data_IF_810662391044
#
_entry.id   IF_810662391044
#
_cell.length_a   1.000
_cell.length_b   1.000
_cell.length_c   1.000
_cell.angle_alpha   90.00
_cell.angle_beta   90.00
_cell.angle_gamma   90.00
#
_symmetry.space_group_name_H-M   'P 1'
#
loop_
_entity.id
_entity.type
_entity.pdbx_description
1 polymer ?
#
# COMPACT_ATOMS: atom_id res chain seq x y z
N UNK A 1 6.95 10.20 -45.92
CA UNK A 1 8.29 10.12 -45.16
C UNK A 1 8.31 9.39 -44.10
N UNK A 2 9.92 9.01 -44.26
CA UNK A 2 10.41 7.85 -43.29
C UNK A 2 10.62 7.95 -41.82
N UNK A 3 11.22 9.22 -42.04
CA UNK A 3 11.82 9.83 -40.62
C UNK A 3 10.00 10.93 -39.94
N UNK A 4 8.81 10.81 -40.18
CA UNK A 4 8.05 11.40 -39.60
C UNK A 4 7.52 10.33 -38.54
N UNK A 5 8.20 9.20 -38.37
CA UNK A 5 7.32 7.64 -37.52
C UNK A 5 8.21 8.07 -36.15
N UNK A 6 9.82 8.43 -36.71
CA UNK A 6 10.72 8.35 -35.75
C UNK A 6 10.66 9.47 -34.40
N UNK A 7 10.40 10.80 -35.46
CA UNK A 7 9.89 11.75 -34.63
C UNK A 7 9.10 12.08 -33.53
N UNK A 8 7.99 11.10 -34.17
CA UNK A 8 6.28 11.00 -33.27
C UNK A 8 7.15 10.27 -31.60
N UNK A 9 7.69 9.50 -32.54
CA UNK A 9 8.45 8.09 -31.19
C UNK A 9 9.19 8.93 -30.25
N UNK A 10 10.27 9.55 -30.72
CA UNK A 10 10.74 10.13 -30.18
C UNK A 10 10.27 11.04 -28.90
N UNK A 11 9.15 11.99 -29.69
CA UNK A 11 8.51 13.25 -28.93
C UNK A 11 7.64 12.57 -27.71
N UNK A 12 6.76 11.41 -27.97
CA UNK A 12 6.28 10.07 -27.06
C UNK A 12 7.28 9.86 -26.14
N UNK A 13 8.21 9.16 -26.20
CA UNK A 13 9.17 9.13 -25.11
C UNK A 13 9.73 10.02 -24.24
N UNK A 14 10.19 11.20 -24.76
CA UNK A 14 10.46 12.70 -23.82
C UNK A 14 9.36 12.71 -23.11
N UNK A 15 7.84 12.90 -23.60
CA UNK A 15 7.40 13.04 -22.96
C UNK A 15 7.09 12.14 -21.55
N UNK A 16 6.63 10.95 -21.65
CA UNK A 16 6.63 10.00 -21.18
C UNK A 16 7.74 10.05 -19.84
N UNK A 17 8.92 10.17 -20.15
CA UNK A 17 10.48 10.40 -19.38
C UNK A 17 10.16 11.40 -18.68
N UNK A 18 9.22 12.77 -18.78
CA UNK A 18 8.62 13.94 -17.82
C UNK A 18 7.73 13.33 -17.09
N UNK A 19 6.67 12.39 -17.30
CA UNK A 19 6.02 12.17 -16.77
C UNK A 19 6.59 11.07 -15.79
N UNK A 20 7.68 10.43 -16.40
CA UNK A 20 8.32 9.58 -14.75
C UNK A 20 8.77 9.94 -14.12
N UNK A 21 9.77 11.40 -14.13
CA UNK A 21 10.26 12.37 -13.28
C UNK A 21 9.44 12.71 -12.43
N UNK A 22 7.73 13.22 -13.09
CA UNK A 22 7.43 14.06 -11.80
C UNK A 22 6.72 12.70 -11.16
N UNK A 23 6.28 11.40 -11.27
CA UNK A 23 5.70 10.28 -10.54
C UNK A 23 6.79 10.03 -9.56
N UNK A 24 8.05 9.83 -9.83
CA UNK A 24 8.84 9.42 -9.03
C UNK A 24 9.26 10.71 -8.20
N UNK A 25 9.11 12.06 -8.48
CA UNK A 25 9.39 12.93 -7.21
C UNK A 25 7.71 13.17 -6.67
N UNK A 26 6.66 12.64 -7.06
CA UNK A 26 5.45 13.13 -6.14
C UNK A 26 5.95 11.90 -4.97
N UNK A 27 6.29 10.67 -5.45
CA UNK A 27 6.32 8.78 -4.81
C UNK A 27 7.21 9.73 -3.74
N UNK A 28 8.28 10.17 -4.12
CA UNK A 28 8.89 10.77 -2.86
C UNK A 28 8.53 11.61 -1.76
N UNK A 29 7.90 12.59 -2.35
CA UNK A 29 6.96 14.04 -1.35
C UNK A 29 6.24 13.02 -0.79
N UNK A 30 5.45 12.52 -1.19
CA UNK A 30 4.49 11.38 -0.32
C UNK A 30 4.98 10.58 0.49
N UNK A 31 6.08 9.72 0.25
CA UNK A 31 7.05 9.06 1.49
C UNK A 31 7.47 9.23 2.30
N UNK A 32 7.90 11.10 2.39
CA UNK A 32 8.62 11.84 3.44
C UNK A 32 7.40 12.43 4.25
N UNK A 33 5.81 12.51 3.83
CA UNK A 33 4.53 12.81 4.54
C UNK A 33 4.28 11.91 5.03
N UNK A 34 4.37 10.59 4.82
CA UNK A 34 3.85 8.99 5.89
C UNK A 34 4.43 9.63 7.25
N UNK A 35 5.94 9.49 7.11
CA UNK A 35 6.14 9.81 8.38
C UNK A 35 5.88 11.40 9.22
N UNK A 36 6.24 11.99 8.65
CA UNK A 36 4.95 13.13 9.55
C UNK A 36 3.66 13.37 10.32
N UNK A 37 2.98 12.24 8.90
CA UNK A 37 1.72 11.84 9.75
C UNK A 37 1.55 10.83 10.71
N UNK A 38 2.60 10.09 10.19
CA UNK A 38 2.63 9.10 11.64
C UNK A 38 2.92 9.58 12.64
N UNK A 39 3.95 10.22 12.69
CA UNK A 39 4.53 11.46 14.12
C UNK A 39 3.37 11.94 14.84
N UNK A 40 2.12 12.24 13.29
CA UNK A 40 1.62 12.66 14.69
C UNK A 40 0.19 12.21 14.95
N UNK A 41 -0.26 11.06 14.25
CA UNK A 41 -1.02 10.10 14.36
C UNK A 41 -0.39 9.63 16.27
N UNK A 42 0.62 9.13 16.20
CA UNK A 42 1.06 8.78 17.41
C UNK A 42 1.14 10.26 18.54
N UNK A 43 1.10 11.36 18.31
CA UNK A 43 1.23 12.34 19.48
C UNK A 43 0.03 12.74 19.41
N UNK A 44 -0.93 12.13 18.66
CA UNK A 44 -2.53 12.69 19.05
C UNK A 44 -2.92 11.25 20.46
N UNK A 45 -2.47 10.24 19.89
CA UNK A 45 -2.91 8.81 20.87
C UNK A 45 -3.09 9.25 22.24
N UNK A 46 -1.91 9.83 23.03
CA UNK A 46 -2.17 10.04 24.47
C UNK A 46 -3.20 10.84 24.99
N UNK A 47 -3.40 11.92 24.52
CA UNK A 47 -5.30 12.43 24.67
C UNK A 47 -6.01 11.83 24.12
N UNK A 48 -5.57 11.34 23.04
CA UNK A 48 -7.63 10.73 22.93
C UNK A 48 -7.49 9.23 23.63
N UNK A 49 -6.29 8.83 23.91
CA UNK A 49 -6.71 7.62 25.31
C UNK A 49 -7.21 8.30 26.77
N UNK A 50 -6.84 9.18 27.18
CA UNK A 50 -6.93 9.98 28.23
C UNK A 50 -8.22 10.13 28.13
N UNK A 51 -8.74 11.06 27.44
CA UNK A 51 -10.07 11.63 27.86
C UNK A 51 -11.25 10.67 27.09
N UNK A 52 -10.53 9.44 26.45
CA UNK A 52 -11.83 8.45 26.37
C UNK A 52 -11.96 7.70 27.59
N UNK A 53 -10.60 7.13 28.84
CA UNK A 53 -10.48 6.43 29.47
C UNK A 53 -11.42 7.43 30.73
N UNK A 54 -11.30 9.40 30.78
CA UNK A 54 -12.35 10.17 31.49
C UNK A 54 -13.55 10.16 31.11
N UNK A 55 -13.84 9.81 29.61
CA UNK A 55 -15.67 9.93 29.35
C UNK A 55 -15.94 8.58 29.86
N UNK A 56 -15.25 7.70 29.92
CA UNK A 56 -15.76 6.08 30.36
C UNK A 56 -16.14 5.91 31.56
N UNK A 57 -15.19 6.50 32.64
CA UNK A 57 -15.70 6.41 33.82
C UNK A 57 -15.99 7.25 34.36
N UNK A 58 -16.77 8.20 34.03
CA UNK A 58 -17.93 9.68 34.34
C UNK A 58 -19.21 8.78 33.79
N UNK A 59 -19.13 8.34 32.66
CA UNK A 59 -19.88 7.18 32.05
C UNK A 59 -20.48 6.15 32.93
N UNK A 60 -20.18 5.45 33.29
CA UNK A 60 -19.94 4.41 34.00
C UNK A 60 -20.62 5.02 36.00
N UNK A 61 -19.77 6.15 36.37
CA UNK A 61 -20.15 6.72 37.38
C UNK A 61 -22.18 7.19 37.38
N UNK A 62 -22.49 7.19 36.28
CA UNK A 62 -24.50 7.31 36.45
C UNK A 62 -24.51 9.19 35.95
N UNK A 63 -23.72 9.53 35.51
CA UNK A 63 -23.14 11.19 34.78
C UNK A 63 -24.57 11.56 33.85
N UNK A 64 -24.91 10.12 33.32
CA UNK A 64 -25.32 10.49 31.61
C UNK A 64 -26.26 10.08 31.03
N UNK A 65 -27.66 9.93 31.80
CA UNK A 65 -28.86 10.04 31.55
C UNK A 65 -29.23 10.70 30.64
N UNK A 66 -29.39 12.22 30.79
CA UNK A 66 -30.01 12.97 30.15
C UNK A 66 -29.17 14.15 29.72
N UNK A 67 -28.19 13.59 28.89
CA UNK A 67 -27.35 14.52 28.43
C UNK A 67 -27.34 14.12 27.07
N UNK A 68 -27.53 15.03 25.88
CA UNK A 68 -28.21 14.71 24.62
C UNK A 68 -27.01 13.71 23.79
N UNK A 69 -25.69 14.32 23.92
CA UNK A 69 -24.73 13.70 23.65
C UNK A 69 -24.51 12.22 23.50
N UNK A 70 -25.18 11.53 24.97
CA UNK A 70 -24.94 10.55 25.47
C UNK A 70 -26.16 9.59 25.26
N UNK A 71 -27.43 10.12 25.67
CA UNK A 71 -28.96 9.83 25.04
C UNK A 71 -29.14 9.74 23.35
N UNK A 72 -28.88 8.76 23.18
CA UNK A 72 -29.60 8.36 22.00
C UNK A 72 -30.99 8.66 21.72
N UNK A 73 -31.80 8.46 20.44
CA UNK A 73 -33.38 8.89 20.28
C UNK A 73 -33.82 7.41 20.12
N UNK A 74 -35.31 7.73 20.78
CA UNK A 74 -35.76 6.36 20.42
C UNK A 74 -36.39 5.74 19.21
N UNK A 75 -36.09 6.98 17.92
CA UNK A 75 -36.10 6.50 16.51
C UNK A 75 -35.29 7.23 15.77
N UNK A 76 -34.52 6.55 15.10
CA UNK A 76 -33.46 7.65 13.94
C UNK A 76 -33.88 7.53 13.01
N UNK A 77 -34.27 8.75 12.15
CA UNK A 77 -35.16 9.28 10.97
C UNK A 77 -34.21 9.90 10.47
N UNK A 78 -32.82 10.40 10.85
CA UNK A 78 -31.84 11.22 9.80
C UNK A 78 -31.04 10.87 10.28
N UNK A 79 -29.47 10.29 9.27
CA UNK A 79 -28.19 9.69 9.36
C UNK A 79 -27.52 11.22 9.07
N UNK A 80 -26.70 11.50 9.85
CA UNK A 80 -25.74 12.18 9.50
C UNK A 80 -24.24 11.45 8.77
N UNK A 81 -23.40 11.43 7.64
CA UNK A 81 -22.44 10.73 7.18
C UNK A 81 -21.40 11.90 6.76
N UNK A 82 -20.44 12.26 7.84
CA UNK A 82 -18.84 12.92 7.54
C UNK A 82 -18.15 12.02 6.66
N UNK A 83 -17.92 12.35 5.55
CA UNK A 83 -17.07 11.38 4.47
C UNK A 83 -16.09 12.47 4.27
N UNK A 84 -14.98 11.89 4.84
CA UNK A 84 -13.79 11.72 5.05
C UNK A 84 -12.09 11.60 3.74
N UNK A 85 -12.08 12.44 2.78
CA UNK A 85 -11.82 11.93 1.63
C UNK A 85 -10.54 12.90 1.33
N UNK A 86 -9.56 13.08 -0.04
CA UNK A 86 -8.56 13.69 -0.29
C UNK A 86 -9.07 15.27 -0.80
N UNK A 87 -8.40 16.51 -1.01
CA UNK A 87 -8.50 17.54 -1.44
C UNK A 87 -8.43 17.61 -2.80
N UNK A 88 -6.74 16.21 -3.71
CA UNK A 88 -6.06 16.19 -4.08
C UNK A 88 -6.25 14.94 -4.87
N UNK A 89 -6.43 14.42 -6.05
CA UNK A 89 -6.40 13.16 -6.92
C UNK A 89 -4.90 12.37 -6.60
N UNK A 90 -4.83 11.62 -7.23
CA UNK A 90 -3.48 11.08 -7.67
C UNK A 90 -3.08 10.32 -6.40
N UNK A 91 -4.36 9.00 -6.06
CA UNK A 91 -4.04 8.69 -4.82
C UNK A 91 -4.76 6.99 -5.03
N UNK A 92 -4.45 6.74 -6.08
CA UNK A 92 -5.40 5.73 -6.81
C UNK A 92 -6.66 5.18 -6.02
N UNK A 93 -6.85 3.95 -5.26
CA UNK A 93 -8.17 3.84 -5.11
C UNK A 93 -9.19 4.47 -3.83
N UNK A 94 -7.74 5.34 -2.82
CA UNK A 94 -8.20 5.92 -1.59
C UNK A 94 -9.60 6.32 -1.51
N UNK A 95 -9.73 8.00 -2.67
CA UNK A 95 -11.41 8.65 -2.50
C UNK A 95 -12.29 7.49 -2.52
N UNK A 96 -11.97 6.72 -3.95
CA UNK A 96 -13.10 5.53 -3.88
C UNK A 96 -13.56 4.46 -2.95
N UNK A 97 -12.80 4.26 -2.20
CA UNK A 97 -13.38 3.32 -0.92
C UNK A 97 -14.04 4.25 -0.02
N UNK A 98 -13.76 5.03 0.37
CA UNK A 98 -14.45 6.38 1.41
C UNK A 98 -16.05 6.14 0.47
N UNK A 99 -15.75 6.84 -0.54
CA UNK A 99 -17.10 7.36 -1.28
C UNK A 99 -18.12 5.72 -1.55
N UNK A 100 -17.56 4.56 -2.00
CA UNK A 100 -18.45 2.99 -1.99
C UNK A 100 -19.11 2.99 -0.46
N UNK A 101 -17.90 3.31 0.40
CA UNK A 101 -18.71 2.88 1.96
C UNK A 101 -19.73 3.75 2.23
N UNK A 102 -19.51 5.00 2.36
CA UNK A 102 -20.84 5.78 2.20
C UNK A 102 -21.65 5.93 1.52
N UNK A 103 -22.08 5.61 0.34
CA UNK A 103 -22.92 5.13 -0.62
C UNK A 103 -23.73 3.87 -0.30
N UNK A 104 -22.70 3.09 0.21
CA UNK A 104 -23.74 1.32 1.13
C UNK A 104 -24.48 1.75 2.05
N UNK A 105 -24.05 2.19 2.71
CA UNK A 105 -24.81 2.99 3.86
C UNK A 105 -25.82 3.69 3.58
N UNK A 106 -25.89 4.60 2.66
CA UNK A 106 -26.59 5.63 2.18
C UNK A 106 -27.79 4.73 2.01
N UNK A 107 -27.44 4.07 1.12
CA UNK A 107 -28.44 2.84 0.52
C UNK A 107 -29.49 1.83 1.23
N UNK A 108 -28.33 1.60 2.30
CA UNK A 108 -28.54 0.38 3.49
C UNK A 108 -30.06 1.35 4.46
N UNK A 109 -29.67 2.65 4.93
CA UNK A 109 -30.52 3.23 5.60
C UNK A 109 -31.81 3.69 4.73
N UNK A 110 -31.72 4.24 3.57
CA UNK A 110 -32.84 4.79 2.63
C UNK A 110 -33.46 3.14 1.91
N UNK A 111 -33.25 2.51 1.81
CA UNK A 111 -34.35 1.10 2.04
C UNK A 111 -35.00 1.06 3.49
N UNK A 112 -34.68 0.96 4.78
CA UNK A 112 -35.48 1.77 6.11
C UNK A 112 -36.08 2.40 5.95
N UNK A 113 -36.03 3.30 5.44
CA UNK A 113 -36.97 4.70 5.36
C UNK A 113 -36.60 5.76 5.45
N UNK A 114 -35.00 5.67 6.35
CA UNK A 114 -34.25 6.88 6.48
C UNK A 114 -34.05 7.75 5.95
N UNK A 115 -33.80 9.44 6.19
CA UNK A 115 -32.97 10.61 5.21
C UNK A 115 -31.88 10.34 5.84
N UNK A 116 -30.91 11.25 4.86
CA UNK A 116 -29.65 11.59 5.26
C UNK A 116 -28.47 12.77 4.87
N UNK A 117 -27.86 13.02 5.29
CA UNK A 117 -27.04 14.22 5.11
C UNK A 117 -25.63 13.95 5.06
N UNK A 118 -25.37 14.25 4.09
CA UNK A 118 -23.62 13.86 3.82
C UNK A 118 -22.86 15.41 4.27
N UNK A 119 -21.97 15.25 5.73
CA UNK A 119 -20.90 16.61 5.50
C UNK A 119 -19.60 16.34 4.93
N UNK A 120 -19.61 16.61 3.50
CA UNK A 120 -18.03 16.18 2.96
C UNK A 120 -16.96 16.96 3.24
N UNK A 121 -15.95 16.10 3.86
CA UNK A 121 -14.22 16.32 4.27
C UNK A 121 -13.74 16.30 2.92
N UNK A 122 -13.02 17.32 2.30
CA UNK A 122 -12.24 17.06 1.24
C UNK A 122 -13.00 16.83 0.03
N UNK A 123 -12.29 18.44 -1.01
CA UNK A 123 -13.12 18.53 -2.05
C UNK A 123 -13.16 17.12 -2.92
N UNK A 124 -12.80 15.95 -2.28
CA UNK A 124 -13.04 14.40 -3.79
C UNK A 124 -14.06 13.91 -2.64
N UNK A 125 -14.88 14.41 -1.86
CA UNK A 125 -16.38 13.90 -1.17
C UNK A 125 -16.76 14.82 -2.19
N UNK A 126 -16.78 15.66 -1.44
CA UNK A 126 -17.74 17.26 -2.01
C UNK A 126 -18.03 16.97 -3.45
N UNK A 127 -16.93 16.97 -4.23
CA UNK A 127 -17.32 17.30 -5.47
C UNK A 127 -18.03 15.90 -6.50
N UNK A 128 -17.65 14.69 -5.72
CA UNK A 128 -18.50 12.98 -5.92
C UNK A 128 -20.01 13.24 -5.56
N UNK A 129 -20.20 13.26 -4.61
CA UNK A 129 -21.37 13.40 -4.26
C UNK A 129 -22.36 14.76 -4.48
N UNK A 130 -21.69 15.54 -4.68
CA UNK A 130 -22.55 16.67 -5.56
C UNK A 130 -23.05 16.29 -6.86
N UNK A 131 -21.81 15.84 -7.80
CA UNK A 131 -22.30 15.58 -8.90
C UNK A 131 -23.55 14.66 -9.05
N UNK A 132 -23.68 13.69 -8.40
CA UNK A 132 -24.84 12.60 -8.25
C UNK A 132 -26.09 13.13 -7.76
N UNK A 133 -25.98 14.35 -7.12
CA UNK A 133 -27.02 14.91 -6.36
C UNK A 133 -28.02 14.30 -4.91
N UNK A 134 -26.68 13.68 -4.82
CA UNK A 134 -27.09 13.18 -2.62
C UNK A 134 -27.03 14.53 -2.46
N UNK A 135 -27.84 14.50 -0.58
CA UNK A 135 -27.84 15.82 -0.05
C UNK A 135 -26.82 15.97 0.86
N UNK A 136 -26.77 17.92 0.32
CA UNK A 136 -24.93 17.75 1.16
C UNK A 136 -25.08 18.78 2.20
N UNK A 137 -24.92 18.65 3.40
CA UNK A 137 -24.48 19.90 4.18
C UNK A 137 -23.29 20.57 4.24
N UNK A 138 -22.52 21.14 5.11
CA UNK A 138 -21.35 22.32 4.87
C UNK A 138 -20.39 21.04 4.23
N UNK A 139 -19.39 21.70 3.70
CA UNK A 139 -18.26 21.69 3.40
C UNK A 139 -17.13 21.44 3.77
N UNK A 140 -16.32 20.64 4.04
CA UNK A 140 -14.89 21.37 4.77
C UNK A 140 -13.74 20.92 3.84
N UNK A 141 -13.11 21.62 3.68
CA UNK A 141 -12.11 21.56 2.87
C UNK A 141 -10.56 21.98 2.81
N UNK A 142 -9.39 21.77 2.17
CA UNK A 142 -7.87 22.49 1.78
C UNK A 142 -7.40 22.32 3.18
N UNK A 143 -7.41 20.76 3.56
CA UNK A 143 -6.69 20.84 4.92
C UNK A 143 -6.47 18.83 4.74
N UNK A 144 -6.50 18.49 3.69
CA UNK A 144 -6.75 16.62 4.25
C UNK A 144 -5.74 16.53 4.24
N UNK A 145 -3.96 16.87 3.53
CA UNK A 145 -2.64 16.67 3.44
C UNK A 145 -2.11 17.06 4.93
N UNK A 146 -2.91 17.57 5.82
CA UNK A 146 -2.18 18.79 6.71
C UNK A 146 -3.16 18.74 7.53
N UNK A 147 -4.13 18.04 8.28
CA UNK A 147 -5.02 18.17 9.13
C UNK A 147 -4.55 19.16 10.83
N UNK A 148 -5.41 19.62 11.36
CA UNK A 148 -5.09 20.58 11.96
C UNK A 148 -6.51 20.22 13.55
N UNK A 149 -5.91 20.58 14.60
CA UNK A 149 -6.89 20.46 16.22
C UNK A 149 -8.15 21.15 15.42
N UNK A 150 -7.99 22.47 15.18
CA UNK A 150 -9.19 23.65 14.73
C UNK A 150 -10.04 23.14 13.56
N UNK A 151 -9.28 22.71 12.80
CA UNK A 151 -10.24 22.07 11.63
C UNK A 151 -11.38 20.73 12.28
N UNK A 152 -10.68 19.84 13.12
CA UNK A 152 -11.47 18.89 13.62
C UNK A 152 -12.62 19.83 14.59
N UNK A 153 -11.93 20.60 15.56
CA UNK A 153 -13.26 21.36 16.51
C UNK A 153 -14.05 22.07 15.29
N UNK A 154 -14.02 22.62 14.27
CA UNK A 154 -14.82 23.57 13.45
C UNK A 154 -15.80 21.79 13.08
N UNK A 155 -15.09 20.80 12.43
CA UNK A 155 -16.52 19.70 11.98
C UNK A 155 -17.01 19.26 12.93
N UNK A 156 -16.42 19.39 14.45
CA UNK A 156 -17.06 18.83 16.03
C UNK A 156 -18.47 19.64 16.13
N UNK A 157 -18.03 21.12 16.10
CA UNK A 157 -18.99 22.00 16.34
C UNK A 157 -20.35 21.99 15.62
N UNK A 158 -20.15 21.63 14.51
CA UNK A 158 -21.10 21.82 13.16
C UNK A 158 -22.20 20.27 13.72
N UNK A 159 -21.66 19.40 13.60
CA UNK A 159 -22.17 17.99 13.69
C UNK A 159 -23.06 18.02 15.32
N UNK A 160 -22.18 18.21 16.18
CA UNK A 160 -22.76 18.32 17.70
C UNK A 160 -23.68 19.57 17.39
N UNK A 161 -23.91 21.10 16.38
CA UNK A 161 -24.95 21.40 16.52
C UNK A 161 -26.18 21.04 15.86
N UNK A 162 -25.93 20.42 15.02
CA UNK A 162 -26.76 19.64 13.64
C UNK A 162 -27.75 18.53 15.26
N UNK A 163 -27.23 17.92 15.49
CA UNK A 163 -27.35 16.67 16.44
C UNK A 163 -28.18 17.46 17.50
N UNK A 164 -27.60 18.34 18.33
CA UNK A 164 -28.80 18.96 19.53
C UNK A 164 -29.91 19.55 19.21
N UNK A 165 -29.95 19.86 17.68
CA UNK A 165 -30.87 20.71 16.81
C UNK A 165 -31.90 20.22 16.48
N UNK A 166 -32.13 18.37 16.88
CA UNK A 166 -32.19 17.27 15.79
C UNK A 166 -32.54 17.38 14.60
N UNK A 167 -32.06 18.26 13.88
CA UNK A 167 -31.87 18.13 12.78
C UNK A 167 -31.46 16.64 11.86
N UNK A 168 -30.65 15.75 12.97
CA UNK A 168 -29.65 14.39 12.88
C UNK A 168 -30.11 13.71 14.27
N UNK A 169 -30.01 12.75 13.81
CA UNK A 169 -29.93 11.59 14.94
C UNK A 169 -29.16 10.69 15.15
N UNK A 170 -28.80 10.58 14.41
CA UNK A 170 -27.26 9.78 14.06
C UNK A 170 -26.15 10.14 13.25
N UNK A 171 -24.92 10.36 13.79
CA UNK A 171 -23.76 10.48 12.92
C UNK A 171 -22.98 9.76 13.34
N UNK A 172 -22.43 9.00 11.61
CA UNK A 172 -20.93 8.02 11.18
C UNK A 172 -20.23 9.02 10.46
N UNK A 173 -19.22 8.47 11.22
CA UNK A 173 -17.71 8.97 10.55
C UNK A 173 -17.23 7.57 9.76
N UNK A 174 -16.85 8.12 8.66
CA UNK A 174 -16.46 6.98 7.14
C UNK A 174 -14.88 7.80 6.72
N UNK A 175 -14.24 6.82 6.90
CA UNK A 175 -12.67 7.44 6.40
C UNK A 175 -11.54 6.25 7.00
N UNK A 176 -10.56 6.49 5.91
CA UNK A 176 -9.53 5.27 6.15
C UNK A 176 -8.87 5.53 6.99
N UNK A 177 -8.79 4.22 7.65
CA UNK A 177 -7.68 3.88 9.03
C UNK A 177 -6.55 3.64 8.38
N UNK A 178 -4.98 4.38 8.70
CA UNK A 178 -3.95 4.20 8.20
C UNK A 178 -3.46 2.66 9.37
N UNK A 179 -3.34 1.53 9.10
CA UNK A 179 -2.57 0.52 9.96
C UNK A 179 -1.24 0.11 9.43
N UNK A 180 -0.66 0.22 8.15
CA UNK A 180 0.69 0.26 8.22
C UNK A 180 1.11 0.77 6.43
N UNK A 181 2.33 0.91 5.98
CA UNK A 181 2.32 1.68 4.60
C UNK A 181 1.26 0.64 3.44
N UNK A 182 2.01 -0.69 3.65
CA UNK A 182 0.91 -1.62 3.28
C UNK A 182 -0.54 -1.95 3.47
N UNK A 183 -1.12 -1.68 4.60
CA UNK A 183 -2.65 -1.66 4.83
C UNK A 183 -3.15 -0.88 5.67
N UNK A 184 -4.44 -0.70 4.80
CA UNK A 184 -5.32 0.62 4.58
C UNK A 184 -7.02 0.15 4.98
N UNK A 185 -7.54 0.41 5.66
CA UNK A 185 -9.32 -0.24 5.57
C UNK A 185 -9.92 1.29 5.78
N UNK A 186 -10.99 1.17 5.00
CA UNK A 186 -12.11 2.37 5.33
C UNK A 186 -13.25 1.43 6.13
N UNK A 187 -13.00 2.56 7.56
CA UNK A 187 -13.87 2.27 8.60
C UNK A 187 -15.31 3.18 9.16
N UNK A 188 -16.10 2.57 9.28
CA UNK A 188 -17.37 2.97 9.67
C UNK A 188 -17.91 3.41 10.84
N UNK A 189 -17.81 4.42 11.46
CA UNK A 189 -17.60 4.55 13.19
C UNK A 189 -19.21 4.86 13.61
N UNK A 190 -19.58 4.87 14.25
CA UNK A 190 -20.19 6.00 15.07
C UNK A 190 -20.06 6.99 15.67
N UNK A 191 -19.78 8.53 15.72
CA UNK A 191 -19.73 9.44 16.41
C UNK A 191 -20.53 9.90 17.54
N UNK A 192 -21.96 10.00 17.22
CA UNK A 192 -22.57 10.72 18.10
C UNK A 192 -23.66 9.98 17.66
N UNK A 193 -24.64 9.36 18.90
CA UNK A 193 -24.76 9.42 20.53
C UNK A 193 -23.67 8.74 20.53
N UNK A 194 -23.14 8.61 21.63
CA UNK A 194 -21.90 8.13 22.59
C UNK A 194 -22.80 7.37 23.31
N UNK A 195 -22.94 5.90 22.70
CA UNK A 195 -22.89 4.85 23.39
C UNK A 195 -21.52 4.21 24.53
N UNK A 196 -22.04 3.18 25.78
CA UNK A 196 -20.83 2.96 26.25
C UNK A 196 -20.16 1.84 24.81
N UNK A 197 -20.73 1.48 24.48
CA UNK A 197 -19.70 0.23 23.03
C UNK A 197 -18.98 1.58 22.32
N UNK A 198 -19.44 2.56 21.93
CA UNK A 198 -18.87 3.31 21.04
C UNK A 198 -17.70 4.38 21.73
N UNK A 199 -17.78 4.57 22.70
CA UNK A 199 -16.59 5.09 23.85
C UNK A 199 -15.31 3.96 24.04
N UNK A 200 -16.02 2.24 24.35
CA UNK A 200 -15.10 1.44 24.41
C UNK A 200 -14.36 1.28 22.92
N UNK A 201 -14.27 1.83 21.53
CA UNK A 201 -13.95 1.14 20.95
C UNK A 201 -13.05 2.17 20.14
N UNK A 202 -12.34 2.75 21.11
CA UNK A 202 -11.18 3.73 20.61
C UNK A 202 -9.88 3.18 19.63
N UNK A 203 -9.73 4.43 18.78
CA UNK A 203 -8.99 3.79 17.29
C UNK A 203 -7.42 3.44 17.63
N UNK A 204 -6.98 3.18 18.81
CA UNK A 204 -5.92 2.68 19.20
C UNK A 204 -5.82 1.05 19.76
N UNK A 205 -6.17 -0.03 19.36
CA UNK A 205 -6.19 -1.35 19.49
C UNK A 205 -7.15 -1.36 20.44
N UNK A 206 -7.73 -3.13 20.46
CA UNK A 206 -8.61 -3.59 21.24
C UNK A 206 -7.59 -3.55 22.58
N UNK A 207 -8.08 -2.28 23.82
CA UNK A 207 -7.08 -3.05 24.60
C UNK A 207 -8.06 -4.16 25.74
N UNK A 208 -7.59 -5.43 25.90
CA UNK A 208 -7.96 -6.28 26.27
C UNK A 208 -8.93 -5.72 27.71
N UNK A 209 -10.19 -6.19 27.59
CA UNK A 209 -10.78 -6.33 28.86
C UNK A 209 -10.14 -6.78 30.16
N UNK A 210 -9.25 -5.74 30.72
CA UNK A 210 -8.63 -5.88 32.03
C UNK A 210 -9.71 -5.03 33.11
N UNK A 211 -9.92 -5.97 34.16
CA UNK A 211 -10.66 -5.50 35.18
C UNK A 211 -9.48 -4.65 35.98
N UNK A 212 -8.51 -3.54 35.01
CA UNK A 212 -7.80 -2.78 35.66
C UNK A 212 -8.54 -1.76 37.18
N UNK A 213 -8.06 -1.57 38.26
CA UNK A 213 -8.81 -0.80 39.08
C UNK A 213 -9.50 0.50 38.44
N UNK A 214 -11.16 0.39 39.07
CA UNK A 214 -11.70 1.95 38.53
C UNK A 214 -10.38 2.82 39.88
N UNK A 215 -9.95 3.56 39.05
CA UNK A 215 -9.50 4.96 39.69
C UNK A 215 -10.66 5.65 40.42
N UNK A 216 -10.62 5.85 41.72
CA UNK A 216 -11.82 6.54 42.97
C UNK A 216 -11.56 7.74 42.66
N UNK A 217 -12.02 8.53 41.68
CA UNK A 217 -12.18 10.26 41.00
C UNK A 217 -13.25 10.68 42.04
N UNK A 218 -12.38 11.92 42.73
CA UNK A 218 -13.39 13.21 43.55
C UNK A 218 -13.33 13.51 42.22
N UNK A 219 -15.16 14.34 42.08
CA UNK A 219 -14.99 15.13 41.15
C UNK A 219 -15.90 16.29 41.14
N UNK A 220 -14.94 17.38 41.14
CA UNK A 220 -15.41 18.89 41.03
C UNK A 220 -15.76 19.35 39.98
N UNK A 221 -17.22 20.30 40.09
CA UNK A 221 -17.65 20.49 40.46
C UNK A 221 -18.81 19.07 40.69
N UNK A 222 -19.57 18.30 39.87
CA UNK A 222 -20.10 17.27 39.76
C UNK A 222 -20.06 16.75 38.20
N UNK A 223 -20.15 15.10 38.28
CA UNK A 223 -19.57 14.45 37.05
C UNK A 223 -20.59 14.81 35.81
N UNK A 224 -21.54 15.43 35.84
CA UNK A 224 -22.96 15.81 34.64
C UNK A 224 -22.02 16.51 33.94
N UNK A 225 -21.73 18.17 35.21
CA UNK A 225 -21.07 19.22 34.50
C UNK A 225 -20.10 18.98 33.86
N UNK A 226 -18.83 18.45 34.45
CA UNK A 226 -17.21 17.89 33.36
C UNK A 226 -17.63 17.22 32.19
N UNK A 227 -18.80 15.88 32.22
CA UNK A 227 -19.04 15.51 31.47
C UNK A 227 -19.86 16.26 30.11
N UNK A 228 -20.42 17.10 30.53
CA UNK A 228 -21.02 18.03 29.42
C UNK A 228 -19.88 18.45 28.79
N UNK A 229 -18.98 18.87 29.48
CA UNK A 229 -17.75 19.93 28.75
C UNK A 229 -16.80 19.28 28.16
N UNK A 230 -16.74 17.93 28.73
CA UNK A 230 -15.77 16.81 28.29
C UNK A 230 -16.30 16.64 26.63
N UNK A 231 -18.09 15.93 26.73
CA UNK A 231 -18.43 15.05 25.90
C UNK A 231 -18.11 16.01 24.00
N UNK A 232 -18.12 17.31 23.83
CA UNK A 232 -17.44 18.30 22.40
C UNK A 232 -16.34 17.52 22.60
N UNK A 233 -15.07 18.18 23.59
CA UNK A 233 -13.99 17.70 23.22
C UNK A 233 -13.47 16.39 22.99
N UNK A 234 -14.36 15.60 23.16
CA UNK A 234 -14.43 13.99 23.15
C UNK A 234 -14.39 13.93 21.47
N UNK A 235 -15.61 14.30 21.18
CA UNK A 235 -16.34 14.32 19.48
C UNK A 235 -14.72 15.01 18.88
N UNK A 236 -14.89 15.94 19.03
CA UNK A 236 -13.68 17.00 18.18
C UNK A 236 -12.03 15.94 18.78
N UNK A 237 -11.69 14.89 19.16
CA UNK A 237 -10.57 14.18 19.52
C UNK A 237 -10.97 13.23 18.27
N UNK A 238 -12.03 12.39 18.35
CA UNK A 238 -12.27 11.56 17.62
C UNK A 238 -12.09 11.69 15.95
N UNK A 239 -12.93 13.01 15.77
CA UNK A 239 -12.50 13.52 14.25
C UNK A 239 -10.93 14.22 13.69
N UNK A 240 -10.39 14.44 14.85
CA UNK A 240 -8.90 14.79 14.93
C UNK A 240 -8.39 13.71 14.33
N UNK A 241 -8.40 11.97 15.51
CA UNK A 241 -7.73 11.06 15.44
C UNK A 241 -7.88 10.35 13.90
N UNK A 242 -9.26 10.32 13.16
CA UNK A 242 -9.96 10.24 12.12
C UNK A 242 -9.37 11.20 11.00
N UNK A 243 -9.15 12.33 11.13
CA UNK A 243 -8.09 13.34 10.11
C UNK A 243 -6.58 12.70 10.13
N UNK A 244 -6.30 12.70 10.86
CA UNK A 244 -4.88 12.28 10.95
C UNK A 244 -4.51 10.70 10.23
N UNK A 245 -5.22 10.13 10.73
CA UNK A 245 -5.32 8.66 9.96
C UNK A 245 -5.98 8.37 8.32
N UNK A 246 -6.77 9.67 8.00
CA UNK A 246 -7.20 9.48 6.83
C UNK A 246 -5.77 10.68 6.12
N UNK A 247 -5.23 10.88 6.49
CA UNK A 247 -3.93 11.80 5.81
C UNK A 247 -2.70 11.33 5.96
N UNK A 248 -2.33 10.22 7.01
CA UNK A 248 -1.73 8.94 6.43
C UNK A 248 -1.89 8.01 6.03
N UNK A 249 -2.94 7.44 5.80
CA UNK A 249 -3.41 6.57 4.38
C UNK A 249 -3.55 7.63 3.45
N UNK A 250 -4.23 8.44 2.86
CA UNK A 250 -3.40 9.27 1.69
C UNK A 250 -2.33 9.40 1.19
N UNK A 251 -1.57 9.74 2.07
CA UNK A 251 -0.08 10.03 1.49
C UNK A 251 0.59 8.25 0.83
N UNK A 252 0.12 7.30 1.77
CA UNK A 252 0.53 5.89 1.47
C UNK A 252 0.09 5.70 0.38
N UNK A 253 -1.13 5.74 0.01
CA UNK A 253 -2.29 5.14 -1.11
C UNK A 253 -1.37 6.06 -2.44
N UNK A 254 -0.90 7.30 -2.37
CA UNK A 254 -0.53 8.27 -3.69
C UNK A 254 0.84 7.81 -3.60
N UNK A 255 1.65 7.47 -2.42
CA UNK A 255 2.92 6.67 -2.59
C UNK A 255 2.76 5.41 -3.79
N UNK A 256 2.21 4.47 -3.23
CA UNK A 256 2.13 3.80 -4.41
C UNK A 256 1.58 3.62 -5.50
N UNK A 257 0.30 4.65 -5.53
CA UNK A 257 0.00 5.34 -7.10
C UNK A 257 0.51 5.93 -7.52
N UNK A 258 1.71 6.37 -7.01
CA UNK A 258 3.32 7.08 -7.87
C UNK A 258 4.00 6.21 -8.12
N UNK A 259 4.12 5.43 -7.33
CA UNK A 259 5.35 4.15 -7.80
C UNK A 259 4.93 3.45 -8.75
N UNK A 260 3.52 2.32 -8.89
CA UNK A 260 2.97 2.17 -10.02
C UNK A 260 2.57 2.96 -11.43
N UNK A 261 2.66 4.06 -11.45
CA UNK A 261 3.01 4.85 -12.53
C UNK A 261 4.48 5.35 -12.89
N UNK A 262 5.26 5.15 -12.13
CA UNK A 262 6.65 5.84 -12.38
C UNK A 262 6.72 3.67 -13.01
N UNK A 263 6.57 3.52 -12.42
CA UNK A 263 7.17 1.67 -13.46
C UNK A 263 6.15 1.69 -14.56
N UNK A 264 5.18 2.00 -14.64
CA UNK A 264 4.44 1.79 -16.22
C UNK A 264 5.31 3.01 -16.83
N UNK A 265 5.21 3.80 -16.26
CA UNK A 265 5.83 4.61 -17.49
C UNK A 265 7.60 4.26 -17.72
N UNK A 266 8.33 3.32 -16.94
CA UNK A 266 9.53 2.99 -17.40
C UNK A 266 9.29 1.55 -18.67
N UNK A 267 8.49 1.32 -18.50
CA UNK A 267 7.77 0.38 -19.34
C UNK A 267 7.66 0.32 -20.68
N UNK A 268 6.92 1.79 -20.50
CA UNK A 268 6.40 1.91 -21.63
C UNK A 268 7.38 2.53 -22.18
N UNK A 269 8.18 3.39 -21.85
CA UNK A 269 9.75 3.79 -22.41
C UNK A 269 10.26 2.71 -22.67
N UNK A 270 10.64 1.73 -22.30
CA UNK A 270 11.09 0.26 -22.82
C UNK A 270 10.72 0.07 -24.24
N UNK A 271 9.36 -0.45 -24.40
CA UNK A 271 8.51 -0.81 -25.58
C UNK A 271 8.58 0.17 -26.55
N UNK A 272 8.40 1.35 -26.57
CA UNK A 272 8.46 2.90 -27.40
C UNK A 272 9.90 3.16 -27.78
N UNK A 273 11.08 2.45 -27.25
CA UNK A 273 12.02 2.80 -27.28
C UNK A 273 12.74 0.97 -28.69
N UNK A 274 11.93 -0.09 -28.03
CA UNK A 274 11.92 -0.72 -28.88
C UNK A 274 11.96 -0.82 -30.41
N UNK A 275 10.41 -0.10 -30.51
CA UNK A 275 9.44 -0.03 -31.33
C UNK A 275 10.09 1.66 -32.60
N UNK A 276 10.79 2.95 -31.70
CA UNK A 276 11.28 3.56 -32.40
C UNK A 276 12.45 2.91 -33.44
N UNK A 277 13.23 2.47 -32.48
CA UNK A 277 14.45 1.63 -32.83
C UNK A 277 14.17 0.81 -33.86
N UNK A 278 12.92 -0.30 -34.02
CA UNK A 278 12.89 -0.92 -35.30
C UNK A 278 12.25 -0.08 -36.54
N UNK A 279 11.00 0.68 -36.10
CA UNK A 279 10.96 2.18 -37.21
C UNK A 279 12.48 2.53 -37.50
N UNK A 280 13.26 3.14 -36.79
CA UNK A 280 14.56 3.73 -37.68
C UNK A 280 15.27 3.05 -38.67
N UNK A 281 15.47 1.34 -38.28
CA UNK A 281 15.90 0.34 -39.02
C UNK A 281 15.51 0.53 -40.82
N UNK A 282 13.79 0.30 -40.43
CA UNK A 282 12.97 0.88 -41.45
C UNK A 282 13.47 1.61 -42.38
N UNK A 283 13.29 2.70 -41.82
CA UNK A 283 13.78 3.88 -42.52
C UNK A 283 14.87 3.69 -43.10
N UNK A 284 15.93 3.42 -42.53
CA UNK A 284 17.24 3.47 -42.82
C UNK A 284 17.59 2.48 -44.38
N UNK A 285 16.58 0.89 -44.38
CA UNK A 285 16.94 0.34 -45.28
C UNK A 285 15.93 0.77 -45.92
N UNK A 286 15.00 1.27 -46.26
CA UNK A 286 14.09 2.34 -46.99
C UNK A 286 14.90 2.72 -48.23
N UNK A 287 15.42 4.35 -47.32
CA UNK A 287 16.55 4.72 -47.60
C UNK A 287 17.80 4.24 -48.59
N UNK A 288 18.40 3.22 -48.21
CA UNK A 288 19.46 2.73 -49.00
C UNK A 288 18.18 2.30 -50.00
N UNK A 289 17.61 1.22 -50.15
CA UNK A 289 17.17 0.99 -51.25
C UNK A 289 16.42 1.93 -52.26
N UNK A 290 16.04 3.15 -51.94
CA UNK A 290 15.94 4.29 -52.64
C UNK A 290 16.90 4.62 -53.31
N UNK A 291 18.46 4.64 -52.82
CA UNK A 291 19.73 5.23 -53.48
C UNK A 291 19.89 4.16 -54.34
N UNK A 292 20.11 2.95 -53.75
CA UNK A 292 20.45 1.49 -54.75
C UNK A 292 19.64 1.37 -56.00
N UNK A 293 18.48 1.56 -56.05
CA UNK A 293 17.44 1.62 -57.36
C UNK A 293 17.28 2.85 -57.61
N UNK A 294 17.73 4.12 -57.39
CA UNK A 294 18.30 5.32 -58.25
C UNK A 294 19.38 5.07 -59.04
N UNK A 295 20.30 4.89 -58.20
CA UNK A 295 21.72 4.28 -58.84
C UNK A 295 22.08 3.32 -60.01
N UNK A 296 20.83 2.44 -60.27
CA UNK A 296 21.42 1.99 -60.86
C UNK A 296 19.98 1.92 -62.32
N UNK A 297 18.97 3.00 -61.82
CA UNK A 297 18.22 3.79 -62.46
C UNK A 297 18.82 4.40 -63.66
N UNK A 298 20.00 4.96 -63.17
CA UNK A 298 20.52 6.18 -63.81
C UNK A 298 21.73 5.32 -64.46
N UNK A 299 22.75 3.98 -63.65
CA UNK A 299 23.37 3.34 -64.54
C UNK A 299 23.04 2.70 -65.91
N UNK A 300 21.49 2.11 -65.70
CA UNK A 300 21.18 1.69 -67.42
C UNK A 300 21.83 2.16 -68.52
N UNK A 301 22.18 3.58 -68.84
CA UNK A 301 22.34 4.42 -70.27
C UNK A 301 24.27 4.06 -70.89
N UNK A 302 24.68 3.47 -69.52
CA UNK A 302 25.65 3.21 -69.73
C UNK A 302 25.94 1.59 -70.09
N UNK A 303 26.69 1.34 -70.87
CA UNK A 303 26.93 -0.10 -71.60
C UNK A 303 25.72 -1.42 -71.91
N UNK A 304 24.94 -1.39 -73.26
CA UNK A 304 24.46 -2.49 -73.86
C UNK A 304 25.38 -3.14 -74.37
N UNK A 305 27.17 -2.96 -74.04
CA UNK A 305 27.58 -4.29 -74.40
C UNK A 305 27.98 -5.02 -73.99
N UNK A 306 27.81 -6.55 -73.96
CA UNK A 306 28.25 -7.27 -73.55
C UNK A 306 28.58 -8.16 -72.45
N UNK A 307 26.80 -8.20 -71.71
CA UNK A 307 27.17 -9.31 -70.59
C UNK A 307 26.80 -11.17 -71.13
N UNK A 308 28.23 -11.34 -71.55
CA UNK A 308 28.16 -12.62 -71.75
C UNK A 308 29.76 -12.68 -70.94
N UNK A 309 29.47 -13.99 -70.26
CA UNK A 309 30.51 -14.68 -68.78
C UNK A 309 30.90 -13.53 -67.85
N UNK A 310 30.57 -14.48 -66.75
CA UNK A 310 30.96 -14.84 -65.88
C UNK A 310 30.62 -15.12 -64.43
N UNK A 311 30.56 -16.37 -64.00
CA UNK A 311 31.16 -17.04 -62.90
C UNK A 311 29.69 -17.24 -62.31
N UNK A 312 29.12 -18.94 -62.23
CA UNK A 312 28.56 -19.55 -61.07
C UNK A 312 29.12 -19.15 -59.69
N UNK A 313 28.38 -18.45 -58.18
CA UNK A 313 27.95 -18.50 -57.14
C UNK A 313 27.83 -19.66 -56.42
N UNK A 314 26.82 -20.49 -57.15
CA UNK A 314 25.99 -21.66 -56.72
C UNK A 314 26.95 -22.94 -56.15
N UNK A 315 27.81 -22.90 -56.64
CA UNK A 315 29.26 -24.19 -56.41
C UNK A 315 29.98 -24.13 -55.04
N UNK A 316 29.83 -22.98 -54.23
CA UNK A 316 30.76 -22.53 -52.97
C UNK A 316 30.71 -23.10 -51.60
N UNK A 317 28.90 -23.30 -51.45
CA UNK A 317 28.42 -23.35 -50.01
C UNK A 317 27.41 -24.69 -49.82
N UNK A 318 27.93 -25.83 -50.37
CA UNK A 318 26.74 -27.07 -50.17
C UNK A 318 27.50 -28.08 -50.13
N UNK A 319 28.22 -28.99 -49.10
CA UNK A 319 28.59 -30.10 -48.43
C UNK A 319 29.61 -29.95 -47.48
N UNK A 320 29.19 -30.40 -46.47
CA UNK A 320 28.98 -31.79 -45.88
C UNK A 320 28.48 -31.65 -44.55
N UNK A 321 27.39 -32.58 -44.15
CA UNK A 321 26.63 -32.85 -42.97
C UNK A 321 27.58 -34.01 -42.16
N UNK A 322 26.62 -33.84 -41.09
CA UNK A 322 26.44 -35.35 -40.30
C UNK A 322 27.98 -35.76 -39.00
N UNK A 323 27.16 -35.53 -37.37
CA UNK A 323 27.02 -36.69 -36.88
C UNK A 323 28.50 -36.91 -36.32
N UNK A 324 28.57 -36.39 -34.90
CA UNK A 324 28.99 -37.04 -33.57
C UNK A 324 29.26 -36.55 -32.00
N UNK A 325 28.86 -37.65 -31.22
CA UNK A 325 28.68 -37.98 -29.79
C UNK A 325 29.88 -38.07 -29.57
N UNK A 326 30.58 -37.98 -28.42
CA UNK A 326 31.13 -38.63 -27.60
C UNK A 326 32.42 -37.67 -26.04
N UNK A 327 32.05 -37.98 -24.90
CA UNK A 327 32.36 -37.89 -23.47
C UNK A 327 33.47 -38.04 -23.33
N UNK A 328 34.21 -37.25 -22.50
CA UNK A 328 35.53 -38.10 -21.31
C UNK A 328 36.53 -36.83 -21.25
N UNK A 329 36.70 -36.21 -19.92
CA UNK A 329 37.44 -36.75 -19.23
C UNK A 329 39.11 -35.90 -19.04
N UNK A 330 39.68 -34.95 -18.65
CA UNK A 330 41.27 -35.23 -17.79
C UNK A 330 40.70 -34.43 -16.70
N UNK A 331 41.17 -34.84 -15.80
CA UNK A 331 42.06 -34.64 -14.78
C UNK A 331 43.20 -33.36 -14.40
N UNK A 332 42.66 -32.90 -13.04
CA UNK A 332 44.41 -33.40 -11.96
C UNK A 332 44.81 -32.06 -11.67
N UNK A 333 45.25 -30.65 -10.77
CA UNK A 333 45.92 -30.34 -10.21
C UNK A 333 45.94 -29.59 -9.28
N UNK A 334 46.17 -30.21 -7.70
CA UNK A 334 46.68 -30.26 -6.18
C UNK A 334 47.50 -29.08 -6.06
N UNK A 335 47.05 -28.60 -5.12
CA UNK A 335 47.91 -28.42 -3.58
C UNK A 335 48.12 -27.10 -2.95
N UNK A 336 47.73 -27.24 -1.51
CA UNK A 336 48.41 -26.88 -0.50
C UNK A 336 48.38 -25.20 -0.28
N UNK A 337 48.31 -25.28 0.88
CA UNK A 337 48.98 -23.95 1.88
C UNK A 337 48.37 -24.17 3.40
N UNK A 338 48.47 -24.88 4.32
CA UNK A 338 48.14 -24.54 5.80
C UNK A 338 48.82 -23.68 6.45
N UNK A 339 47.84 -23.40 7.56
CA UNK A 339 48.86 -22.41 8.47
C UNK A 339 47.96 -21.63 9.62
N UNK A 340 48.35 -23.29 10.67
CA UNK A 340 47.89 -23.11 12.00
C UNK A 340 48.27 -21.84 12.76
N UNK A 341 47.52 -21.40 14.12
CA UNK A 341 47.85 -21.24 15.15
C UNK A 341 46.73 -20.88 16.25
N UNK A 342 46.34 -21.62 17.00
CA UNK A 342 45.95 -21.86 18.86
C UNK A 342 46.01 -20.05 19.49
N UNK A 343 45.10 -20.58 20.45
CA UNK A 343 44.61 -21.33 21.33
C UNK A 343 43.84 -20.80 22.63
N UNK A 344 42.87 -21.58 23.31
CA UNK A 344 41.83 -21.26 24.52
C UNK A 344 40.60 -20.22 24.73
N UNK A 345 39.59 -20.37 25.45
CA UNK A 345 39.38 -21.01 26.48
C UNK A 345 37.74 -21.75 26.70
N UNK A 346 37.48 -22.78 26.89
CA UNK A 346 35.73 -22.80 27.19
C UNK A 346 35.34 -21.58 28.56
N UNK A 347 34.17 -21.03 27.83
CA UNK A 347 33.81 -20.36 29.00
C UNK A 347 32.20 -20.24 28.71
N UNK A 348 31.49 -20.50 29.74
CA UNK A 348 30.02 -20.75 29.90
C UNK A 348 29.23 -20.09 29.60
N UNK A 349 28.60 -20.65 28.49
CA UNK A 349 27.26 -19.32 28.19
C UNK A 349 25.64 -19.82 27.97
N UNK A 350 25.30 -20.08 29.36
CA UNK A 350 23.76 -19.95 29.36
C UNK A 350 23.32 -20.46 27.92
N UNK A 351 22.23 -21.14 27.79
CA UNK A 351 20.68 -21.23 26.86
C UNK A 351 20.36 -19.75 27.13
N UNK A 352 20.24 -18.97 26.23
CA UNK A 352 19.69 -17.96 25.59
C UNK A 352 18.04 -18.58 24.87
N UNK A 353 17.54 -18.67 26.05
CA UNK A 353 16.45 -19.21 25.10
C UNK A 353 16.08 -18.04 23.52
N UNK A 354 15.93 -18.91 22.17
CA UNK A 354 15.68 -18.82 20.90
C UNK A 354 14.55 -17.93 21.08
N UNK A 355 14.83 -16.24 20.54
CA UNK A 355 13.93 -15.29 20.41
C UNK A 355 12.48 -16.26 19.88
N UNK A 356 11.69 -15.75 20.46
CA UNK A 356 10.03 -16.69 19.46
C UNK A 356 9.53 -15.18 18.46
N UNK A 357 10.11 -15.82 17.19
CA UNK A 357 9.58 -15.30 16.22
C UNK A 357 8.01 -14.85 15.92
N UNK A 358 7.70 -14.04 15.27
CA UNK A 358 6.49 -14.18 14.71
C UNK A 358 5.71 -14.91 14.43
N UNK A 359 5.92 -16.17 14.20
CA UNK A 359 5.21 -17.21 13.43
C UNK A 359 5.50 -18.83 14.56
N UNK A 360 5.90 -18.27 16.13
CA UNK A 360 5.92 -19.32 17.36
C UNK A 360 7.34 -19.73 17.67
N UNK A 361 7.34 -20.75 18.41
CA UNK A 361 8.48 -21.40 18.77
C UNK A 361 9.42 -21.88 17.67
N UNK A 362 10.92 -21.98 17.71
CA UNK A 362 11.65 -22.31 16.51
C UNK A 362 11.54 -21.45 15.52
N UNK A 363 10.91 -20.14 15.29
CA UNK A 363 10.84 -19.18 14.20
C UNK A 363 12.01 -17.97 14.96
N UNK A 364 12.71 -17.19 14.13
CA UNK A 364 13.13 -15.81 14.39
C UNK A 364 12.93 -14.95 13.05
N UNK A 365 12.54 -13.93 13.31
CA UNK A 365 12.59 -12.41 12.26
C UNK A 365 13.48 -12.31 11.69
N UNK A 366 13.55 -11.95 10.47
CA UNK A 366 15.10 -11.60 10.07
C UNK A 366 15.55 -9.93 10.63
N UNK A 367 16.38 -9.97 10.89
CA UNK A 367 16.92 -8.44 10.98
C UNK A 367 17.05 -7.52 9.97
N UNK A 368 16.99 -6.17 9.79
CA UNK A 368 17.02 -5.50 8.42
C UNK A 368 17.76 -5.67 7.48
N UNK A 369 18.79 -6.54 7.56
CA UNK A 369 20.00 -6.90 6.97
C UNK A 369 19.87 -8.09 5.85
N UNK A 370 18.43 -8.43 7.11
CA UNK A 370 18.10 -10.21 6.36
C UNK A 370 19.19 -11.48 6.98
N UNK A 371 19.83 -10.85 7.92
CA UNK A 371 20.49 -11.89 8.93
C UNK A 371 19.44 -12.60 9.50
N UNK A 372 19.65 -14.25 9.73
CA UNK A 372 18.85 -14.52 11.51
C UNK A 372 19.49 -14.90 12.02
N UNK A 373 19.49 -15.74 13.47
CA UNK A 373 20.29 -15.86 14.32
C UNK A 373 21.39 -17.17 13.69
N UNK A 374 22.66 -17.17 14.14
CA UNK A 374 23.74 -17.82 13.79
C UNK A 374 23.43 -19.79 14.16
N UNK A 375 23.55 -20.18 13.28
CA UNK A 375 23.00 -21.41 12.75
C UNK A 375 21.81 -22.19 12.31
N UNK A 376 21.19 -21.07 11.92
CA UNK A 376 19.78 -21.32 11.32
C UNK A 376 19.80 -20.66 9.73
N UNK A 377 20.10 -21.98 9.90
CA UNK A 377 20.13 -22.24 7.68
C UNK A 377 18.75 -22.39 6.73
N UNK A 378 17.37 -22.07 7.79
CA UNK A 378 16.34 -22.07 6.54
C UNK A 378 15.63 -20.87 6.90
N UNK A 379 15.50 -20.45 5.55
CA UNK A 379 14.48 -19.01 5.11
C UNK A 379 13.65 -19.25 4.58
N UNK A 380 12.31 -18.49 5.35
CA UNK A 380 11.24 -18.36 4.89
C UNK A 380 11.01 -17.08 4.18
N UNK A 381 9.97 -17.56 3.60
CA UNK A 381 9.44 -16.10 2.91
C UNK A 381 7.90 -16.17 3.24
N UNK A 382 7.72 -15.01 4.18
CA UNK A 382 5.94 -14.83 4.75
C UNK A 382 5.10 -14.44 3.55
N UNK A 383 5.50 -13.85 2.53
CA UNK A 383 4.74 -14.03 1.69
C UNK A 383 4.22 -14.93 0.77
N UNK A 384 4.88 -15.86 0.30
CA UNK A 384 4.82 -16.82 -0.25
C UNK A 384 4.57 -17.87 0.71
N UNK A 385 4.26 -18.27 1.63
CA UNK A 385 4.31 -19.35 2.45
C UNK A 385 5.76 -20.42 2.35
N UNK A 386 6.52 -20.19 1.74
CA UNK A 386 7.56 -20.81 1.17
C UNK A 386 8.78 -21.27 2.04
N UNK A 387 9.00 -22.56 2.90
CA UNK A 387 10.68 -22.16 3.00
C UNK A 387 11.99 -23.03 2.46
N UNK A 388 12.58 -22.42 2.02
CA UNK A 388 14.12 -22.67 1.93
C UNK A 388 15.46 -23.33 2.53
N UNK A 389 16.00 -24.68 2.15
CA UNK A 389 16.49 -25.10 2.49
C UNK A 389 17.93 -25.03 1.84
N UNK A 390 18.91 -24.89 2.22
CA UNK A 390 20.46 -24.96 1.78
C UNK A 390 20.98 -25.75 0.64
N UNK A 391 20.14 -26.60 0.09
CA UNK A 391 20.15 -27.12 -0.98
C UNK A 391 19.14 -26.76 -2.31
N UNK A 392 18.17 -25.36 -2.17
CA UNK A 392 17.32 -25.12 -2.61
C UNK A 392 17.63 -24.29 -3.97
N UNK A 393 17.90 -24.41 -5.13
CA UNK A 393 18.56 -24.26 -6.21
C UNK A 393 18.16 -22.14 -5.95
N UNK A 394 17.41 -21.50 -5.58
CA UNK A 394 16.89 -20.56 -4.91
C UNK A 394 17.51 -19.50 -3.59
N UNK A 395 18.14 -20.83 -2.71
CA UNK A 395 18.54 -20.40 -1.53
C UNK A 395 19.29 -18.82 -1.36
N UNK A 396 20.24 -18.94 -2.75
CA UNK A 396 21.25 -17.24 -2.34
C UNK A 396 20.54 -16.17 -2.92
N UNK A 397 19.48 -16.05 -3.73
CA UNK A 397 18.63 -15.47 -4.01
C UNK A 397 17.20 -15.01 -3.44
N UNK A 398 17.29 -15.99 -2.11
CA UNK A 398 16.10 -15.93 -1.43
C UNK A 398 16.52 -14.95 -0.57
N UNK A 399 15.38 -13.71 -0.45
CA UNK A 399 15.23 -12.85 0.49
C UNK A 399 14.84 -13.41 1.86
N UNK A 400 15.54 -13.73 2.67
CA UNK A 400 14.93 -14.38 4.20
C UNK A 400 14.06 -13.02 4.92
N UNK A 401 12.95 -13.26 5.05
CA UNK A 401 11.62 -12.39 6.16
C UNK A 401 11.72 -13.17 7.63
N UNK A 402 12.39 -14.64 7.27
CA UNK A 402 12.00 -15.42 8.47
C UNK A 402 13.28 -16.49 8.65
N UNK A 403 13.23 -16.87 9.54
CA UNK A 403 14.26 -18.20 9.95
C UNK A 403 13.79 -18.92 10.75
N UNK A 404 13.80 -20.36 10.54
CA UNK A 404 13.67 -21.40 10.80
C UNK A 404 14.83 -22.29 11.69
N UNK A 405 14.68 -22.93 12.78
CA UNK A 405 15.69 -23.25 13.74
C UNK A 405 15.60 -24.92 12.63
N UNK A 406 14.69 -25.44 12.20
CA UNK A 406 14.47 -26.65 11.89
C UNK A 406 12.96 -26.56 10.60
N UNK A 407 13.64 -28.08 9.51
CA UNK A 407 12.30 -27.63 8.78
C UNK A 407 10.49 -28.27 9.57
N UNK A 408 10.95 -28.88 10.70
CA UNK A 408 9.52 -29.29 11.31
C UNK A 408 8.86 -27.85 11.92
N UNK A 409 9.64 -26.74 12.41
CA UNK A 409 9.60 -25.92 12.97
C UNK A 409 8.54 -24.67 12.01
N UNK A 410 9.28 -24.59 10.57
CA UNK A 410 8.51 -24.16 9.47
C UNK A 410 7.52 -24.75 9.07
N UNK A 411 7.04 -26.00 9.30
CA UNK A 411 6.17 -26.83 8.70
C UNK A 411 5.03 -26.55 9.89
N UNK A 412 5.55 -26.57 11.41
CA UNK A 412 4.59 -26.41 12.04
C UNK A 412 4.22 -24.70 12.19
N UNK A 413 4.92 -23.90 11.34
CA UNK A 413 4.46 -22.64 10.96
C UNK A 413 3.66 -22.38 10.20
N UNK A 414 3.24 -23.33 9.29
CA UNK A 414 2.17 -23.26 8.48
C UNK A 414 3.14 -22.83 7.46
N UNK A 415 4.65 -22.80 7.02
CA UNK A 415 5.40 -22.90 5.78
C UNK A 415 5.47 -24.13 5.04
N UNK A 416 5.17 -24.11 3.77
CA UNK A 416 5.57 -25.14 2.98
C UNK A 416 6.86 -25.32 1.91
N UNK A 417 7.69 -26.41 2.01
CA UNK A 417 8.74 -26.40 1.52
C UNK A 417 8.96 -26.20 -0.30
N UNK A 418 9.78 -25.00 -0.37
CA UNK A 418 9.67 -24.59 -2.10
C UNK A 418 9.42 -25.88 -3.05
N UNK A 419 9.80 -27.01 -2.80
CA UNK A 419 9.51 -27.70 -3.80
C UNK A 419 8.47 -28.64 -4.10
N UNK A 420 7.61 -28.81 -2.98
CA UNK A 420 6.32 -29.37 -2.92
C UNK A 420 5.37 -28.36 -3.24
N UNK A 421 5.65 -27.64 -3.74
CA UNK A 421 4.35 -26.44 -4.34
C UNK A 421 4.22 -26.90 -5.77
N UNK A 422 5.16 -27.48 -6.96
CA UNK A 422 4.86 -28.07 -7.98
C UNK A 422 3.82 -29.28 -8.05
N UNK A 423 3.55 -30.25 -6.82
CA UNK A 423 3.23 -31.31 -6.89
C UNK A 423 2.00 -30.84 -6.60
N UNK A 424 1.21 -29.96 -6.12
CA UNK A 424 -0.36 -29.69 -5.78
C UNK A 424 -1.08 -29.17 -6.61
N UNK A 425 -0.22 -28.46 -7.98
CA UNK A 425 -0.90 -27.77 -8.14
C UNK A 425 -1.35 -28.84 -9.59
N UNK A 426 -1.77 -29.45 -9.91
CA UNK A 426 -1.88 -30.49 -10.81
C UNK A 426 -2.96 -31.36 -10.68
N UNK A 427 -4.01 -31.44 -10.02
CA UNK A 427 -5.15 -31.44 -9.10
C UNK A 427 -6.91 -30.81 -9.43
N UNK A 428 -6.25 -30.09 -9.94
CA UNK A 428 -7.42 -29.05 -10.47
C UNK A 428 -8.21 -29.13 -12.13
N UNK A 429 -8.03 -29.85 -12.91
CA UNK A 429 -9.02 -29.87 -14.15
C UNK A 429 -8.77 -31.47 -14.72
N UNK A 430 -10.35 -31.77 -14.56
CA UNK A 430 -10.59 -32.73 -15.17
C UNK A 430 -12.04 -33.08 -15.26
#
# INVERSE_FOLDING_TARGET
>A
MAGGQERILRGRIRSVQGIKKITRAMELIAASRIVKAQQRVQAAVPYSEKITEVVKDLAVGGAGGDLPLLAGRAEVKTVCYVAVTADRGLAGGYNAGVQRATEGEIKADHLRGDQYVIIPVGRKAEGYFRFRGYTLGQPFNGFSDNPTYAHAREIGEHVIDLFQKGEVDRVELVYTRFISAGSQEVVLRPLVPLSVETIAGGDGRPTPAGDGPTASYEFEPDPASILDTLLPRYVEARIYAALLNAAAAEHAFRQRAMKSATDNAEDLIKTLSRIMNRARQDSITTEIMEIVSGAEALGGDRDVVSAAQLVDIDAMFGRFGGDRDGAADVVGGDRDGGGSVATLERDDRESLAAPVGRFGPGTADATDDGAGPDGWDIKGNADSMLFHTTDSPWYGRTKAEVWFDSEDSARAAGFTRWDERDRNDTSTDR
#
